data_IF_440062285160
#
_entry.id   IF_440062285160
#
_cell.length_a   1.000
_cell.length_b   1.000
_cell.length_c   1.000
_cell.angle_alpha   90.00
_cell.angle_beta   90.00
_cell.angle_gamma   90.00
#
_symmetry.space_group_name_H-M   'P 1'
#
loop_
_entity.id
_entity.type
_entity.pdbx_description
1 polymer ?
#
# COMPACT_ATOMS: atom_id res chain seq x y z
N UNK A 1 -3.01 11.57 14.58
CA UNK A 1 -3.24 12.40 13.55
C UNK A 1 -3.32 13.80 14.54
N UNK A 2 -3.04 14.73 13.96
CA UNK A 2 -2.94 16.15 14.35
C UNK A 2 -4.59 17.28 14.44
N UNK A 3 -4.86 16.62 12.86
CA UNK A 3 -6.38 17.23 12.61
C UNK A 3 -7.14 16.08 11.97
N UNK A 4 -8.55 16.53 12.98
CA UNK A 4 -9.22 15.63 12.85
C UNK A 4 -10.31 15.50 11.77
N UNK A 5 -10.24 16.84 11.04
CA UNK A 5 -10.66 17.48 9.84
C UNK A 5 -10.24 16.17 8.34
N UNK A 6 -8.98 15.96 8.66
CA UNK A 6 -8.24 15.22 7.79
C UNK A 6 -8.49 13.75 7.09
N UNK A 7 -9.48 13.13 8.83
CA UNK A 7 -10.14 12.32 8.61
C UNK A 7 -11.18 12.01 7.86
N UNK A 8 -11.26 11.45 6.42
CA UNK A 8 -12.70 10.80 5.99
C UNK A 8 -13.21 10.43 6.34
N UNK A 9 -14.41 10.53 6.30
CA UNK A 9 -16.09 10.47 6.97
C UNK A 9 -17.06 9.18 6.45
N UNK A 10 -17.03 8.43 7.27
CA UNK A 10 -17.55 6.94 7.01
C UNK A 10 -18.49 6.92 6.27
N UNK A 11 -19.33 5.93 5.32
CA UNK A 11 -20.70 6.32 4.85
C UNK A 11 -21.35 5.05 4.58
N UNK A 12 -23.04 5.19 4.66
CA UNK A 12 -23.51 3.70 4.25
C UNK A 12 -24.82 4.00 3.34
N UNK A 13 -25.05 2.93 3.07
CA UNK A 13 -26.56 3.38 2.03
C UNK A 13 -27.22 3.67 2.82
N UNK A 14 -28.53 4.85 2.71
CA UNK A 14 -29.92 5.28 3.06
C UNK A 14 -30.63 3.97 3.26
N UNK A 15 -31.34 4.21 3.92
CA UNK A 15 -32.63 3.37 4.74
C UNK A 15 -33.25 2.63 2.94
N UNK A 16 -33.49 1.95 2.22
CA UNK A 16 -34.58 1.42 1.57
C UNK A 16 -33.79 2.21 0.28
N UNK A 17 -32.53 2.66 0.26
CA UNK A 17 -31.66 2.95 -0.95
C UNK A 17 -30.88 2.04 -1.77
N UNK A 18 -30.75 2.42 -3.07
CA UNK A 18 -29.18 1.67 -3.43
C UNK A 18 -28.70 2.46 -4.20
N UNK A 19 -28.58 4.27 -3.90
CA UNK A 19 -27.42 4.56 -4.54
C UNK A 19 -26.99 6.22 -3.69
N UNK A 20 -28.11 6.44 -2.77
CA UNK A 20 -28.07 7.62 -1.72
C UNK A 20 -27.33 6.85 -0.33
N UNK A 21 -26.03 7.89 -0.46
CA UNK A 21 -25.47 7.91 0.62
C UNK A 21 -25.67 8.72 2.09
N UNK A 22 -25.72 8.28 3.35
CA UNK A 22 -25.22 8.90 4.50
C UNK A 22 -24.45 8.94 4.89
N UNK A 23 -23.77 10.46 5.30
CA UNK A 23 -22.53 10.57 5.97
C UNK A 23 -22.66 9.92 7.91
N UNK A 24 -21.67 8.99 7.79
CA UNK A 24 -21.68 8.86 9.38
C UNK A 24 -20.38 9.15 10.12
N UNK A 25 -20.85 9.88 11.34
CA UNK A 25 -19.98 10.59 12.68
C UNK A 25 -18.62 9.60 12.61
N UNK A 26 -17.17 9.66 12.49
CA UNK A 26 -16.42 9.26 13.23
C UNK A 26 -16.80 8.43 14.78
N UNK A 27 -16.14 7.19 15.00
CA UNK A 27 -16.52 6.76 15.82
C UNK A 27 -15.44 5.85 16.36
N UNK A 28 -15.55 4.85 17.36
CA UNK A 28 -14.51 4.89 18.14
C UNK A 28 -15.17 3.62 19.39
N UNK A 29 -14.05 2.51 19.21
CA UNK A 29 -14.54 1.19 20.22
C UNK A 29 -13.03 0.81 20.93
N UNK A 30 -13.67 0.36 22.17
CA UNK A 30 -12.80 -0.17 23.04
C UNK A 30 -11.58 -0.97 22.51
N UNK A 31 -11.98 -1.42 21.51
CA UNK A 31 -11.35 -2.95 20.88
C UNK A 31 -10.26 -1.93 20.28
N UNK A 32 -9.70 -0.81 20.18
CA UNK A 32 -9.52 0.00 19.21
C UNK A 32 -8.06 -0.43 18.09
N UNK A 33 -7.02 -1.02 18.81
CA UNK A 33 -5.97 -1.79 17.99
C UNK A 33 -6.05 -2.90 17.20
N UNK A 34 -7.99 -3.28 17.12
CA UNK A 34 -8.21 -4.05 16.16
C UNK A 34 -8.61 -3.50 15.02
N UNK A 35 -8.89 -1.89 14.97
CA UNK A 35 -10.03 -1.43 13.14
C UNK A 35 -9.93 -0.19 13.68
N UNK A 36 -9.20 0.49 14.18
CA UNK A 36 -9.09 2.26 14.46
C UNK A 36 -8.11 2.36 14.45
N UNK A 37 -7.08 2.09 13.28
CA UNK A 37 -5.75 2.54 12.91
C UNK A 37 -6.55 3.65 11.25
N UNK A 38 -6.01 5.02 11.91
CA UNK A 38 -6.15 6.06 10.94
C UNK A 38 -5.01 6.36 9.86
N UNK A 39 -5.11 6.32 8.33
CA UNK A 39 -3.61 5.83 7.77
C UNK A 39 -4.05 6.22 6.63
N UNK A 40 -2.95 6.52 5.29
CA UNK A 40 -2.75 6.63 3.99
C UNK A 40 -2.84 5.19 3.22
N UNK A 41 -3.30 5.15 1.72
CA UNK A 41 -2.54 4.45 1.41
C UNK A 41 -0.98 4.21 0.88
N UNK A 42 -0.24 5.04 0.65
CA UNK A 42 1.12 5.06 0.91
C UNK A 42 1.33 4.89 2.11
N UNK A 43 1.40 5.33 3.62
CA UNK A 43 1.76 4.87 4.50
C UNK A 43 1.69 3.26 4.81
N UNK A 44 0.68 2.37 4.23
CA UNK A 44 0.45 1.10 4.20
C UNK A 44 1.37 0.74 3.28
N UNK A 45 1.49 1.47 2.10
CA UNK A 45 2.21 0.91 1.01
C UNK A 45 3.81 0.35 1.48
N UNK A 46 4.28 1.57 2.05
CA UNK A 46 5.47 1.53 2.64
C UNK A 46 5.76 0.13 3.56
N UNK A 47 4.60 -0.30 4.33
CA UNK A 47 4.43 -1.25 5.34
C UNK A 47 4.59 -2.46 4.68
N UNK A 48 3.48 -2.66 3.65
CA UNK A 48 3.26 -3.78 2.87
C UNK A 48 4.61 -3.87 1.86
N UNK A 49 5.38 -2.62 1.42
CA UNK A 49 6.71 -2.77 0.53
C UNK A 49 7.40 -3.57 1.65
N UNK A 50 7.69 -2.80 2.66
CA UNK A 50 8.92 -3.66 3.91
C UNK A 50 8.53 -5.09 3.89
N UNK A 51 7.12 -5.38 4.33
CA UNK A 51 6.67 -7.06 4.54
C UNK A 51 7.38 -7.78 3.05
N UNK A 52 6.94 -7.09 1.97
CA UNK A 52 7.36 -7.79 1.14
C UNK A 52 9.10 -8.33 0.21
N UNK A 53 9.40 -7.35 1.21
CA UNK A 53 11.47 -7.10 0.99
C UNK A 53 11.95 -7.69 2.59
N UNK A 54 11.13 -8.76 3.35
CA UNK A 54 11.77 -9.45 4.20
C UNK A 54 11.71 -8.70 5.59
N UNK A 55 10.82 -7.89 5.56
CA UNK A 55 10.68 -6.95 6.94
C UNK A 55 11.62 -5.33 6.70
N UNK A 56 12.14 -5.57 5.42
CA UNK A 56 13.08 -4.11 5.63
C UNK A 56 12.40 -3.53 4.43
N UNK A 57 12.68 -1.42 4.93
CA UNK A 57 12.10 -0.56 4.00
C UNK A 57 13.36 0.60 4.63
N UNK A 58 13.91 0.56 3.20
CA UNK A 58 15.13 1.56 3.32
C UNK A 58 15.95 1.75 4.56
N UNK A 59 15.93 0.59 4.44
CA UNK A 59 17.62 0.32 4.95
C UNK A 59 16.91 -0.04 6.69
N UNK A 60 15.49 0.19 7.00
CA UNK A 60 15.42 -0.09 8.30
C UNK A 60 14.33 -0.98 8.19
N UNK A 61 15.25 -1.83 9.62
CA UNK A 61 13.98 -3.56 9.85
C UNK A 61 12.87 -3.31 10.50
N UNK A 62 11.90 -3.51 10.11
CA UNK A 62 10.44 -3.44 10.62
C UNK A 62 9.98 -4.84 11.13
N UNK A 63 10.52 -5.68 10.66
CA UNK A 63 10.41 -6.77 11.28
C UNK A 63 11.39 -7.81 10.69
N UNK A 64 11.77 -8.54 11.49
CA UNK A 64 12.98 -9.44 11.20
C UNK A 64 12.35 -10.92 10.04
N UNK A 65 13.57 -11.60 9.16
CA UNK A 65 12.63 -12.49 8.53
C UNK A 65 12.03 -13.62 8.89
N UNK A 66 12.50 -13.92 10.03
CA UNK A 66 11.93 -15.40 11.09
C UNK A 66 10.15 -15.19 11.55
N UNK A 67 10.59 -13.92 11.49
CA UNK A 67 8.79 -12.82 11.74
C UNK A 67 7.95 -13.43 10.84
N UNK A 68 8.26 -12.81 9.30
CA UNK A 68 8.01 -12.59 8.10
C UNK A 68 7.79 -14.09 7.61
N UNK A 69 8.34 -14.99 7.87
CA UNK A 69 7.97 -16.38 7.63
C UNK A 69 6.92 -17.14 8.34
N UNK A 70 7.10 -17.00 9.67
CA UNK A 70 6.06 -17.40 10.90
C UNK A 70 4.54 -16.70 10.39
N UNK A 71 4.64 -15.54 10.17
CA UNK A 71 3.61 -15.09 9.63
C UNK A 71 2.92 -15.17 8.36
N UNK A 72 3.70 -15.84 7.76
CA UNK A 72 3.21 -16.75 6.34
C UNK A 72 2.82 -18.11 6.35
N UNK A 73 3.78 -18.72 7.40
CA UNK A 73 3.32 -19.89 7.78
C UNK A 73 1.96 -20.82 7.80
N UNK A 74 1.17 -21.40 7.23
CA UNK A 74 -0.15 -21.82 7.61
C UNK A 74 0.12 -22.78 8.65
N UNK A 75 -0.28 -22.77 10.49
CA UNK A 75 0.35 -22.75 11.64
C UNK A 75 -0.72 -24.34 11.64
N UNK A 76 -1.84 -24.06 11.24
CA UNK A 76 -3.02 -24.79 11.21
C UNK A 76 -4.37 -25.27 9.95
N UNK A 77 -3.80 -26.44 9.21
CA UNK A 77 -4.08 -25.98 7.78
C UNK A 77 -5.51 -27.34 7.33
N UNK A 78 -5.68 -28.13 9.12
CA UNK A 78 -6.72 -28.74 9.25
C UNK A 78 -8.48 -28.33 9.64
N UNK A 79 -7.47 -27.06 10.31
CA UNK A 79 -8.65 -25.93 10.93
C UNK A 79 -9.06 -24.78 9.58
N UNK A 80 -7.84 -24.18 9.29
CA UNK A 80 -8.07 -22.87 8.34
C UNK A 80 -6.43 -22.74 7.60
N UNK A 81 -7.29 -23.14 6.10
CA UNK A 81 -5.77 -24.17 4.79
C UNK A 81 -5.30 -22.80 4.59
N UNK A 82 -5.99 -21.53 4.54
CA UNK A 82 -5.63 -20.43 3.94
C UNK A 82 -5.05 -19.04 5.06
N UNK A 83 -5.19 -19.49 6.29
CA UNK A 83 -4.88 -18.78 7.58
C UNK A 83 -3.75 -18.93 7.82
N UNK A 84 -2.43 -17.61 7.79
CA UNK A 84 -1.40 -17.51 8.42
C UNK A 84 -1.51 -17.03 9.47
N UNK A 85 0.06 -16.42 10.01
CA UNK A 85 -0.65 -15.61 11.40
C UNK A 85 -0.57 -14.18 10.97
N UNK A 86 -2.57 -13.89 11.69
CA UNK A 86 -3.06 -12.78 11.59
C UNK A 86 -3.57 -12.71 9.69
N UNK A 87 -2.80 -12.50 9.05
CA UNK A 87 -2.59 -12.30 7.42
C UNK A 87 -3.28 -13.70 7.09
N UNK A 88 -4.01 -13.55 5.80
CA UNK A 88 -4.54 -15.02 5.39
C UNK A 88 -4.21 -14.99 3.60
N UNK A 89 -4.45 -16.24 3.09
CA UNK A 89 -4.22 -16.37 1.73
C UNK A 89 -5.79 -16.16 0.79
N UNK A 90 -5.59 -15.41 -0.24
CA UNK A 90 -6.73 -15.47 -1.01
C UNK A 90 -6.10 -15.73 -2.71
N UNK A 91 -7.39 -15.82 -3.22
CA UNK A 91 -6.72 -16.02 -4.58
C UNK A 91 -7.89 -15.14 -5.65
N UNK A 92 -7.04 -14.24 -6.16
CA UNK A 92 -7.33 -12.94 -7.16
C UNK A 92 -6.94 -13.20 -8.53
N UNK A 93 -7.77 -13.23 -9.43
CA UNK A 93 -7.68 -13.60 -11.01
C UNK A 93 -5.88 -14.50 -11.51
N UNK A 94 -6.31 -16.01 -10.51
CA UNK A 94 -5.34 -16.87 -10.53
C UNK A 94 -4.02 -16.94 -10.08
N UNK A 95 -3.96 -15.99 -9.37
CA UNK A 95 -2.76 -15.14 -8.55
C UNK A 95 -2.83 -15.46 -7.26
N UNK A 96 -2.12 -15.84 -6.38
CA UNK A 96 -2.57 -16.07 -4.75
C UNK A 96 -1.54 -14.85 -3.87
N UNK A 97 -2.85 -14.49 -3.32
CA UNK A 97 -2.22 -13.08 -2.50
C UNK A 97 -2.32 -13.87 -0.91
N UNK A 98 -1.32 -12.63 0.05
CA UNK A 98 -1.28 -12.69 1.13
C UNK A 98 -1.33 -11.58 1.49
N UNK A 99 -1.63 -11.32 2.96
CA UNK A 99 -2.52 -9.95 3.61
C UNK A 99 -3.72 -9.73 4.33
N UNK A 100 -4.26 -8.77 4.67
CA UNK A 100 -5.78 -8.81 5.37
C UNK A 100 -7.02 -7.58 4.51
N UNK A 101 -7.87 -7.97 5.48
CA UNK A 101 -8.61 -7.25 4.52
C UNK A 101 -9.44 -6.60 5.90
N UNK A 102 -9.61 -5.37 5.88
CA UNK A 102 -10.94 -5.10 7.23
C UNK A 102 -12.30 -4.32 6.41
N UNK A 103 -13.25 -4.28 7.49
CA UNK A 103 -14.35 -4.11 7.18
C UNK A 103 -15.08 -3.56 8.64
N UNK A 104 -15.56 -2.11 8.47
CA UNK A 104 -16.74 -1.60 9.95
C UNK A 104 -17.26 -1.34 9.43
N UNK A 105 -18.38 -0.07 10.11
CA UNK A 105 -19.28 0.34 10.08
C UNK A 105 -18.69 1.67 8.84
N UNK A 106 -19.58 1.64 7.62
CA UNK A 106 -19.19 2.81 6.62
C UNK A 106 -17.51 2.88 6.06
N UNK A 107 -16.87 1.37 5.91
CA UNK A 107 -15.79 1.32 5.82
C UNK A 107 -15.63 -0.16 5.26
N UNK A 108 -14.66 -0.27 4.12
CA UNK A 108 -13.97 -1.58 3.75
C UNK A 108 -12.63 -0.91 3.50
N UNK A 109 -11.40 -2.18 3.66
CA UNK A 109 -10.32 -2.12 3.43
C UNK A 109 -9.60 -3.07 2.80
N UNK A 110 -8.99 -3.14 2.25
CA UNK A 110 -7.57 -4.30 1.48
C UNK A 110 -6.45 -4.11 1.38
N UNK A 111 -5.50 -4.92 2.15
CA UNK A 111 -3.90 -5.00 2.05
C UNK A 111 -3.20 -6.23 1.55
N UNK A 112 -3.15 -6.43 0.39
CA UNK A 112 -2.85 -7.55 0.26
C UNK A 112 -1.53 -7.62 -0.46
N UNK A 113 -0.65 -8.87 -1.08
CA UNK A 113 0.29 -8.90 -1.86
C UNK A 113 0.63 -9.81 -2.59
N UNK A 114 1.18 -10.13 -4.09
CA UNK A 114 1.49 -11.28 -4.39
C UNK A 114 2.77 -11.52 -4.37
N UNK A 115 3.56 -12.24 -3.54
CA UNK A 115 5.11 -12.50 -3.80
C UNK A 115 5.52 -13.05 -4.72
N UNK A 116 4.63 -13.83 -5.68
CA UNK A 116 5.44 -14.40 -6.72
C UNK A 116 4.99 -13.16 -8.30
N UNK A 117 4.52 -12.14 -8.24
CA UNK A 117 4.63 -11.22 -9.26
C UNK A 117 5.28 -9.58 -8.59
N UNK A 118 5.34 -9.58 -7.35
CA UNK A 118 6.20 -8.64 -6.71
C UNK A 118 5.07 -7.51 -6.92
N UNK A 119 3.81 -7.09 -6.87
CA UNK A 119 2.89 -6.73 -6.71
C UNK A 119 2.21 -6.33 -5.47
N UNK A 120 1.71 -5.26 -4.69
CA UNK A 120 1.14 -5.05 -3.79
C UNK A 120 -0.12 -4.16 -3.46
N UNK A 121 -1.23 -4.50 -3.25
CA UNK A 121 -2.51 -3.74 -3.29
C UNK A 121 -2.91 -2.47 -1.85
N UNK A 122 -3.25 -1.84 -1.96
CA UNK A 122 -3.89 -1.19 -0.76
C UNK A 122 -4.79 -0.32 -1.19
N UNK A 123 -5.92 -0.47 -0.84
CA UNK A 123 -7.40 -0.52 -0.75
C UNK A 123 -8.10 0.29 0.37
N UNK A 124 -8.23 1.96 0.28
CA UNK A 124 -9.38 2.28 1.39
C UNK A 124 -10.59 2.68 1.23
N UNK A 125 -11.55 2.49 1.11
CA UNK A 125 -12.60 3.00 1.08
C UNK A 125 -13.23 3.40 2.55
N UNK A 126 -14.10 4.82 2.90
CA UNK A 126 -14.72 5.11 3.21
C UNK A 126 -16.43 4.79 2.99
N UNK A 127 -16.70 3.93 2.46
CA UNK A 127 -18.12 3.26 2.20
C UNK A 127 -18.11 1.51 2.27
N UNK A 128 -19.01 0.95 2.62
CA UNK A 128 -19.46 0.01 2.92
C UNK A 128 -19.70 -0.99 1.56
N UNK A 129 -18.66 -0.82 0.67
CA UNK A 129 -19.81 -1.68 -0.48
C UNK A 129 -17.95 -2.86 -1.03
N UNK A 130 -18.91 -3.83 -0.69
CA UNK A 130 -17.33 -4.91 -0.57
C UNK A 130 -17.58 -5.78 -2.10
N UNK A 131 -18.57 -5.59 -2.83
CA UNK A 131 -18.81 -5.61 -4.34
C UNK A 131 -18.24 -4.79 -4.97
N UNK A 132 -17.97 -3.87 -5.29
CA UNK A 132 -17.45 -2.54 -5.40
C UNK A 132 -16.19 -2.71 -5.52
N UNK A 133 -15.88 -2.58 -3.74
CA UNK A 133 -14.56 -2.72 -3.22
C UNK A 133 -13.53 -4.17 -4.09
N UNK A 134 -14.51 -5.32 -4.13
CA UNK A 134 -13.61 -6.59 -4.99
C UNK A 134 -13.24 -6.32 -6.61
N UNK A 135 -14.61 -5.26 -6.85
CA UNK A 135 -14.12 -5.23 -9.07
C UNK A 135 -12.93 -4.09 -9.28
N UNK A 136 -12.80 -2.95 -8.13
CA UNK A 136 -11.75 -2.30 -8.06
C UNK A 136 -10.61 -3.18 -8.14
N UNK A 137 -10.69 -3.96 -6.64
CA UNK A 137 -9.40 -4.73 -6.18
C UNK A 137 -8.62 -5.60 -7.55
N UNK A 138 -9.74 -6.35 -8.22
CA UNK A 138 -9.16 -6.99 -9.24
C UNK A 138 -8.62 -6.54 -10.15
N UNK A 139 -9.48 -5.31 -11.13
CA UNK A 139 -9.12 -4.33 -12.24
C UNK A 139 -7.78 -3.70 -11.78
N UNK A 140 -7.37 -3.00 -10.14
CA UNK A 140 -6.04 -2.47 -10.31
C UNK A 140 -4.69 -3.58 -10.33
N UNK A 141 -5.46 -5.21 -9.55
CA UNK A 141 -4.64 -5.77 -10.02
C UNK A 141 -4.28 -6.48 -11.29
N UNK A 142 -4.84 -6.43 -11.93
CA UNK A 142 -5.14 -7.27 -13.28
C UNK A 142 -4.18 -5.49 -13.92
N UNK A 143 -4.44 -4.38 -14.04
CA UNK A 143 -3.59 -3.14 -14.66
C UNK A 143 -1.81 -3.60 -14.19
N UNK A 144 -1.89 -3.57 -12.47
CA UNK A 144 -0.84 -3.66 -11.95
C UNK A 144 0.10 -4.69 -12.84
N UNK A 145 -0.20 -6.28 -13.28
CA UNK A 145 0.36 -7.29 -13.40
C UNK A 145 0.37 -7.13 -14.73
N UNK A 146 -0.25 -6.14 -16.25
CA UNK A 146 0.08 -6.08 -16.95
C UNK A 146 0.97 -4.83 -17.43
N UNK A 147 1.22 -4.15 -16.33
CA UNK A 147 2.14 -2.76 -16.64
C UNK A 147 3.45 -2.81 -16.36
N UNK A 148 4.09 -2.54 -17.05
CA UNK A 148 6.67 -2.36 -16.79
C UNK A 148 5.86 -1.19 -15.66
N UNK A 149 6.30 -1.61 -14.54
CA UNK A 149 6.43 -0.29 -13.75
C UNK A 149 7.99 -0.22 -14.00
N UNK A 150 7.72 1.46 -13.96
CA UNK A 150 9.18 2.28 -14.20
C UNK A 150 9.27 2.47 -12.39
N UNK A 151 10.56 1.73 -12.21
CA UNK A 151 11.37 2.03 -11.00
C UNK A 151 11.06 3.57 -10.42
N UNK A 152 10.61 4.08 -9.20
CA UNK A 152 10.93 5.36 -8.49
C UNK A 152 11.99 5.73 -8.40
N UNK A 153 12.61 6.65 -9.45
CA UNK A 153 13.92 7.04 -9.43
C UNK A 153 14.67 6.39 -10.88
N UNK A 154 13.89 5.97 -11.95
CA UNK A 154 14.29 5.74 -12.96
C UNK A 154 13.68 6.90 -13.64
N UNK A 155 15.01 7.66 -14.04
CA UNK A 155 14.17 8.96 -14.69
C UNK A 155 14.37 8.73 -16.08
N UNK A 156 15.42 8.07 -16.31
CA UNK A 156 15.63 8.00 -17.88
C UNK A 156 14.56 6.83 -18.85
N UNK A 157 14.01 6.13 -18.14
CA UNK A 157 12.97 4.96 -18.43
C UNK A 157 13.80 3.57 -19.19
N UNK A 158 14.63 3.21 -19.01
CA UNK A 158 15.59 2.15 -19.11
C UNK A 158 15.76 0.95 -18.55
N UNK A 159 14.93 0.96 -17.44
CA UNK A 159 14.42 -0.08 -16.09
C UNK A 159 15.11 -0.43 -15.30
N UNK A 160 16.09 0.31 -15.04
CA UNK A 160 17.61 0.14 -14.25
C UNK A 160 17.68 1.94 -13.36
N UNK A 161 18.13 1.81 -12.23
CA UNK A 161 18.36 3.18 -11.38
C UNK A 161 20.11 2.95 -11.32
N UNK A 162 20.33 4.04 -12.34
CA UNK A 162 21.48 3.98 -12.06
C UNK A 162 22.29 5.63 -12.19
N UNK A 163 23.55 5.64 -12.02
CA UNK A 163 24.18 7.13 -12.17
C UNK A 163 23.86 8.11 -12.90
N UNK A 164 23.13 7.94 -14.38
CA UNK A 164 22.32 8.62 -15.45
C UNK A 164 20.80 8.90 -14.61
N UNK A 165 20.49 8.16 -14.21
CA UNK A 165 19.21 9.02 -13.01
C UNK A 165 19.50 10.20 -12.19
N UNK A 166 20.69 9.92 -11.34
CA UNK A 166 21.25 10.74 -10.27
C UNK A 166 21.64 12.21 -11.42
N UNK A 167 22.09 11.95 -12.29
CA UNK A 167 22.43 13.14 -13.06
C UNK A 167 21.15 13.65 -13.78
N UNK A 168 20.34 13.11 -14.16
CA UNK A 168 18.87 13.61 -14.60
C UNK A 168 18.44 13.96 -13.21
N UNK A 169 18.14 13.74 -11.82
CA UNK A 169 17.23 14.24 -10.70
C UNK A 169 18.22 15.46 -10.40
N UNK A 170 19.40 15.41 -10.61
CA UNK A 170 20.46 16.70 -10.17
C UNK A 170 19.97 17.92 -11.36
N UNK A 171 19.87 17.59 -12.60
CA UNK A 171 19.30 19.05 -13.44
C UNK A 171 18.02 19.23 -13.32
N UNK A 172 16.99 18.35 -13.09
CA UNK A 172 15.66 19.04 -12.38
C UNK A 172 15.58 19.42 -11.04
N UNK A 173 16.57 19.50 -10.08
CA UNK A 173 16.54 20.20 -9.01
C UNK A 173 17.15 21.59 -9.09
N UNK A 174 18.58 21.81 -10.10
CA UNK A 174 18.66 23.14 -10.46
C UNK A 174 18.29 23.69 -11.42
N UNK A 175 17.08 23.55 -12.49
CA UNK A 175 15.92 24.48 -12.78
C UNK A 175 14.99 23.81 -12.31
N UNK A 176 14.54 23.73 -11.13
CA UNK A 176 13.32 24.27 -10.17
C UNK A 176 12.37 23.69 -10.91
N UNK A 177 12.09 22.29 -11.80
CA UNK A 177 11.37 21.80 -12.23
C UNK A 177 10.78 20.54 -11.78
N UNK A 178 9.53 20.57 -11.10
CA UNK A 178 9.06 19.34 -10.37
C UNK A 178 8.79 18.26 -11.36
N UNK A 179 8.84 16.69 -11.10
CA UNK A 179 8.34 16.17 -11.74
C UNK A 179 8.27 15.05 -10.07
N UNK A 180 6.44 14.43 -10.74
CA UNK A 180 6.61 13.45 -9.78
C UNK A 180 7.04 12.33 -9.31
N UNK A 181 8.07 11.52 -10.33
CA UNK A 181 8.29 10.12 -10.15
C UNK A 181 9.90 10.60 -10.19
N UNK A 182 10.79 11.84 -9.95
CA UNK A 182 11.39 12.73 -8.81
C UNK A 182 11.17 12.66 -7.55
N UNK A 183 10.24 13.33 -7.27
CA UNK A 183 9.98 13.53 -5.64
C UNK A 183 9.89 12.00 -4.85
N UNK A 184 10.88 11.86 -4.70
CA UNK A 184 10.96 10.15 -3.88
C UNK A 184 10.49 9.65 -2.58
N UNK A 185 10.74 11.37 -1.61
CA UNK A 185 10.34 10.78 -0.20
C UNK A 185 8.82 11.52 -0.22
N UNK A 186 8.39 11.86 -1.10
CA UNK A 186 6.84 12.26 -1.50
C UNK A 186 6.13 13.46 -0.74
N UNK A 187 7.58 14.23 -0.21
CA UNK A 187 6.94 15.67 0.50
C UNK A 187 6.24 16.69 -0.69
N UNK A 188 6.27 16.17 -1.70
CA UNK A 188 6.35 17.71 -2.77
C UNK A 188 6.93 18.40 -3.07
N UNK A 189 8.16 18.70 -2.67
CA UNK A 189 9.33 19.28 -3.13
C UNK A 189 10.13 18.60 -3.54
N UNK A 190 11.07 18.70 -4.85
CA UNK A 190 12.35 18.35 -5.30
C UNK A 190 13.52 18.72 -5.37
N UNK A 191 14.14 18.11 -4.10
CA UNK A 191 15.58 18.79 -3.76
C UNK A 191 16.70 17.81 -3.19
N UNK A 192 17.30 18.16 -2.56
CA UNK A 192 18.72 17.22 -1.91
C UNK A 192 18.23 15.80 -1.09
N UNK A 193 16.95 15.76 -0.04
CA UNK A 193 16.71 14.75 0.03
C UNK A 193 16.11 13.78 -0.57
N UNK A 194 15.89 13.92 -1.95
CA UNK A 194 15.53 13.28 -3.46
C UNK A 194 16.14 12.50 -3.43
N UNK A 195 17.54 13.44 -3.76
CA UNK A 195 18.69 12.80 -4.06
C UNK A 195 19.50 12.24 -3.26
N UNK A 196 19.11 12.05 -1.81
CA UNK A 196 19.85 10.98 -1.01
C UNK A 196 18.94 9.72 -0.78
N UNK A 197 17.96 9.68 -1.19
CA UNK A 197 16.77 8.40 -1.57
C UNK A 197 17.67 8.00 -2.91
N UNK A 198 17.45 8.46 -3.96
CA UNK A 198 18.18 8.13 -5.32
C UNK A 198 19.58 7.01 -4.94
N UNK A 199 20.33 8.19 -4.31
CA UNK A 199 21.94 7.88 -4.05
C UNK A 199 21.89 6.23 -2.90
N UNK A 200 21.01 6.25 -2.43
CA UNK A 200 20.72 5.01 -1.05
C UNK A 200 20.38 3.70 -1.85
N UNK A 201 19.60 4.36 -3.03
CA UNK A 201 18.87 3.09 -4.09
C UNK A 201 19.91 2.68 -4.71
N UNK A 202 20.87 3.27 -5.48
CA UNK A 202 22.07 2.95 -6.35
C UNK A 202 23.32 2.47 -5.95
N UNK A 203 23.74 2.67 -4.52
CA UNK A 203 24.94 2.10 -3.84
C UNK A 203 24.82 0.85 -3.04
N UNK A 204 25.17 0.02 -3.27
CA UNK A 204 25.06 -1.35 -2.37
C UNK A 204 25.19 -1.15 -1.15
#
# INVERSE_FOLDING_TARGET
IENVNEIASPHQLAEGSTDSLVVLENYGYSDYPAGQLRTTSNDLAKFLSAFNNDGLYNGIELLNHETIEIMKTIHYPDVAYDQGLIWYYKSLNGSDLFGHSGSDLGSVTEMFLSTSENIGIVLLSNSRNHEGMGLIESAVFDYASETDFIPSGDLNFDGVITDEDIALLVNLIQVEEYDFLSDLNYDNNLDIFDLLELINVTIP
#
